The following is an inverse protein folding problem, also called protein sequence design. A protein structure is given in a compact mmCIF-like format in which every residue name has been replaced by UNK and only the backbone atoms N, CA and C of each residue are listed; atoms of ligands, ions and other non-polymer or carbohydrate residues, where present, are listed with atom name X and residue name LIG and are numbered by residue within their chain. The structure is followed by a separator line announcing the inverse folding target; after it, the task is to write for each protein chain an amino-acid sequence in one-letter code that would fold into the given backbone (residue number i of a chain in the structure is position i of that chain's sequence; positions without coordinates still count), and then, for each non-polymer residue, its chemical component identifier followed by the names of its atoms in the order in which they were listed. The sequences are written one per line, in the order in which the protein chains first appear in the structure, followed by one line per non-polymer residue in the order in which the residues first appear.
data_IF_194571330509
#
_entry.id   IF_194571330509
#
_cell.length_a   1.000
_cell.length_b   1.000
_cell.length_c   1.000
_cell.angle_alpha   90.00
_cell.angle_beta   90.00
_cell.angle_gamma   90.00
#
_symmetry.space_group_name_H-M   'P 1'
#
loop_
_entity.id
_entity.type
_entity.pdbx_description
1 polymer ?
#
# COMPACT_ATOMS: atom_id res chain seq x y z
N UNK A 1 21.00 4.95 -3.06
CA UNK A 1 21.56 3.93 -1.88
C UNK A 1 19.87 2.78 -1.74
N UNK A 2 20.59 1.51 -1.37
CA UNK A 2 19.53 0.53 -1.53
C UNK A 2 18.67 1.02 0.24
N UNK A 3 17.30 0.87 0.14
CA UNK A 3 16.60 1.19 1.28
C UNK A 3 17.13 0.79 2.44
N UNK A 4 18.01 -1.11 2.58
CA UNK A 4 18.52 -1.09 3.75
C UNK A 4 19.87 -0.55 4.80
N UNK A 5 20.36 -0.32 3.55
CA UNK A 5 21.50 0.55 3.66
C UNK A 5 21.01 2.09 4.60
N UNK A 6 19.87 2.82 3.96
CA UNK A 6 19.74 3.94 4.13
C UNK A 6 18.83 3.88 5.55
N UNK A 7 17.94 2.86 6.02
CA UNK A 7 17.67 2.40 7.06
C UNK A 7 18.08 2.31 8.57
N UNK A 8 18.77 1.68 8.12
CA UNK A 8 20.74 1.11 8.72
C UNK A 8 20.86 2.40 9.38
N UNK A 9 21.59 3.15 8.41
CA UNK A 9 22.33 4.43 8.73
C UNK A 9 21.48 5.33 9.69
N UNK A 10 20.01 5.41 9.25
CA UNK A 10 19.31 6.95 9.99
C UNK A 10 18.97 6.25 11.23
N UNK A 11 18.75 4.95 11.49
CA UNK A 11 18.36 4.36 12.89
C UNK A 11 20.18 4.26 13.68
N UNK A 12 20.83 3.91 13.34
CA UNK A 12 22.73 3.92 13.87
C UNK A 12 22.90 5.50 13.80
N UNK A 13 22.68 6.15 13.09
CA UNK A 13 23.05 7.78 13.56
C UNK A 13 21.84 8.75 14.47
N UNK A 14 20.74 7.87 15.10
CA UNK A 14 19.65 8.64 15.58
C UNK A 14 20.05 8.05 16.91
N UNK A 15 20.26 6.47 17.22
CA UNK A 15 20.74 6.36 18.47
C UNK A 15 22.40 6.64 18.94
N UNK A 16 23.11 6.67 18.00
CA UNK A 16 24.32 7.32 18.21
C UNK A 16 24.39 8.74 19.11
N UNK A 17 23.62 9.37 18.52
CA UNK A 17 22.86 10.97 18.64
C UNK A 17 22.81 10.82 20.40
N UNK A 18 21.58 9.88 20.51
CA UNK A 18 21.15 9.90 21.87
C UNK A 18 22.38 9.26 23.01
N UNK A 19 23.21 8.30 22.30
CA UNK A 19 24.04 7.38 23.47
C UNK A 19 25.30 8.36 23.61
N UNK A 20 25.50 9.55 22.71
CA UNK A 20 26.69 10.16 22.99
C UNK A 20 26.08 11.30 24.07
N UNK A 21 24.92 11.79 23.85
CA UNK A 21 24.52 12.81 24.78
C UNK A 21 24.62 12.33 26.21
N UNK A 22 23.78 10.76 26.46
CA UNK A 22 24.15 10.25 27.48
C UNK A 22 25.28 10.24 28.05
N UNK A 23 26.47 9.81 27.54
CA UNK A 23 27.36 9.80 27.65
C UNK A 23 28.65 11.01 28.31
N UNK A 24 28.43 12.36 27.72
CA UNK A 24 28.07 13.74 27.37
C UNK A 24 27.69 14.08 28.88
N UNK A 25 26.34 13.89 29.30
CA UNK A 25 25.63 14.11 30.38
C UNK A 25 26.59 13.35 32.04
N UNK A 26 26.51 11.51 31.60
CA UNK A 26 27.58 11.31 32.55
C UNK A 26 29.25 11.66 32.89
N UNK A 27 29.45 12.31 31.89
CA UNK A 27 30.87 13.00 32.11
C UNK A 27 30.95 14.37 32.98
N UNK A 28 30.03 15.45 32.61
CA UNK A 28 29.58 16.33 33.01
C UNK A 28 29.11 16.29 34.98
N UNK A 29 27.82 14.86 35.12
CA UNK A 29 27.56 14.80 36.07
C UNK A 29 29.28 14.80 37.13
N UNK A 30 29.52 13.37 36.40
CA UNK A 30 31.01 13.36 37.17
C UNK A 30 31.66 13.95 37.51
N UNK A 31 32.01 14.97 36.88
CA UNK A 31 32.98 15.89 36.89
C UNK A 31 31.91 16.99 37.73
N UNK A 32 31.26 17.21 37.97
CA UNK A 32 30.65 18.19 39.24
C UNK A 32 30.37 17.46 40.75
N UNK A 33 30.34 16.33 40.96
CA UNK A 33 30.67 15.18 41.70
C UNK A 33 31.78 15.53 42.34
N UNK A 34 32.91 15.05 41.48
CA UNK A 34 34.10 15.18 42.22
C UNK A 34 34.39 16.79 42.46
N UNK A 35 34.14 17.42 41.68
CA UNK A 35 34.59 18.86 42.68
C UNK A 35 33.80 19.55 43.63
N UNK A 36 32.36 19.52 43.77
CA UNK A 36 31.48 19.02 45.52
C UNK A 36 32.95 18.64 45.94
N UNK A 37 32.61 17.16 45.98
CA UNK A 37 33.21 16.61 47.00
C UNK A 37 34.48 16.69 47.30
N UNK A 38 35.46 17.20 46.67
CA UNK A 38 36.76 18.09 47.15
C UNK A 38 36.78 19.49 47.40
N UNK A 39 35.84 19.97 47.50
CA UNK A 39 35.66 20.99 47.93
C UNK A 39 34.97 20.76 49.69
N UNK A 40 34.30 20.11 49.49
CA UNK A 40 33.75 19.32 51.00
C UNK A 40 34.90 19.24 51.93
N UNK A 41 36.25 17.90 51.25
CA UNK A 41 37.20 17.51 51.80
C UNK A 41 37.85 18.19 52.13
N UNK A 42 38.25 19.35 51.50
CA UNK A 42 39.06 20.82 51.46
C UNK A 42 38.69 21.45 52.69
N UNK A 43 36.89 22.08 52.91
CA UNK A 43 36.50 22.35 53.92
C UNK A 43 36.79 21.78 55.48
N UNK A 44 36.42 20.15 55.18
CA UNK A 44 37.09 19.26 56.51
C UNK A 44 38.48 19.31 57.04
N UNK A 45 39.37 19.42 55.88
CA UNK A 45 40.50 19.86 56.44
C UNK A 45 40.90 21.19 57.03
N UNK A 46 40.32 22.19 55.98
CA UNK A 46 41.02 23.38 57.01
C UNK A 46 40.42 23.88 57.89
N UNK A 47 39.12 23.19 58.41
CA UNK A 47 38.48 22.99 60.16
C UNK A 47 39.40 22.55 60.82
N UNK A 48 39.65 21.17 60.56
CA UNK A 48 40.45 20.22 60.98
C UNK A 48 42.07 20.64 61.81
N UNK A 49 42.93 21.45 61.02
CA UNK A 49 43.67 22.33 61.25
C UNK A 49 43.62 22.93 61.65
N UNK A 50 42.68 24.29 61.42
CA UNK A 50 42.22 25.58 61.91
C UNK A 50 42.18 25.10 63.70
N UNK A 51 41.28 24.12 64.10
CA UNK A 51 40.97 23.28 65.12
C UNK A 51 42.08 23.26 66.36
N UNK A 52 43.08 22.42 65.12
CA UNK A 52 44.28 22.08 65.92
C UNK A 52 45.57 22.97 66.21
N UNK A 53 45.44 24.08 65.88
CA UNK A 53 46.35 25.31 65.72
C UNK A 53 45.78 26.02 67.09
N UNK A 54 44.51 26.25 66.73
CA UNK A 54 44.00 27.65 67.61
C UNK A 54 43.37 27.07 69.02
N UNK A 55 43.59 25.79 69.34
CA UNK A 55 43.69 25.14 70.32
C UNK A 55 45.04 24.64 71.14
N UNK A 56 46.02 25.36 70.64
CA UNK A 56 47.28 24.67 70.79
C UNK A 56 47.46 23.47 70.98
N UNK A 57 47.21 22.53 70.62
CA UNK A 57 47.03 20.95 70.65
C UNK A 57 48.16 20.38 69.79
N UNK A 58 48.91 21.36 69.03
CA UNK A 58 49.47 20.91 68.00
C UNK A 58 50.81 22.30 67.99
N UNK A 59 51.82 22.38 68.06
CA UNK A 59 52.95 23.18 68.26
C UNK A 59 52.98 23.88 65.96
N UNK A 60 53.06 24.79 65.96
CA UNK A 60 53.22 25.06 64.13
C UNK A 60 54.22 24.81 63.70
N UNK A 61 55.41 24.41 64.31
CA UNK A 61 56.52 23.54 63.33
C UNK A 61 56.11 22.36 63.39
N UNK A 62 55.77 21.39 64.16
CA UNK A 62 55.18 19.97 63.94
C UNK A 62 53.92 20.09 63.24
N UNK A 63 53.25 21.27 62.75
CA UNK A 63 52.50 20.78 61.63
C UNK A 63 52.50 21.67 60.36
N UNK A 64 53.91 22.30 60.39
CA UNK A 64 54.57 22.37 59.05
C UNK A 64 55.22 21.11 58.81
N UNK A 65 56.05 20.71 59.78
CA UNK A 65 56.50 19.37 59.47
C UNK A 65 56.04 18.07 58.75
N UNK A 66 54.78 18.02 59.35
CA UNK A 66 53.98 16.99 59.23
C UNK A 66 53.23 17.45 57.69
N UNK A 67 53.35 19.00 57.25
CA UNK A 67 53.02 19.17 56.07
C UNK A 67 53.73 18.53 54.79
N UNK A 68 55.05 18.85 55.17
CA UNK A 68 56.18 18.54 54.39
C UNK A 68 56.35 16.84 54.31
N UNK A 69 56.34 16.46 55.19
CA UNK A 69 56.98 15.12 55.02
C UNK A 69 55.22 14.32 54.04
N UNK A 70 54.60 15.11 54.31
CA UNK A 70 53.40 13.83 53.45
C UNK A 70 53.26 14.45 51.93
N UNK A 71 54.24 15.74 51.93
CA UNK A 71 53.87 15.75 50.43
C UNK A 71 53.95 15.28 49.23
N UNK A 72 54.40 13.89 49.31
CA UNK A 72 54.58 12.60 48.24
C UNK A 72 53.33 11.83 48.08
N UNK A 73 52.63 12.20 49.21
CA UNK A 73 51.84 10.95 49.38
C UNK A 73 50.33 10.96 49.32
N UNK A 74 49.84 12.68 49.44
CA UNK A 74 48.72 12.70 49.76
C UNK A 74 48.34 14.36 49.14
N UNK A 75 47.16 14.24 47.88
CA UNK A 75 46.51 15.75 47.69
C UNK A 75 47.02 16.48 49.11
N UNK A 76 48.47 17.32 48.74
CA UNK A 76 48.87 18.50 49.64
C UNK A 76 47.74 19.68 49.61
N UNK A 77 47.11 19.37 51.14
CA UNK A 77 46.53 20.99 51.54
C UNK A 77 46.81 22.11 52.18
N UNK A 78 47.50 23.11 51.18
CA UNK A 78 48.06 24.07 52.20
C UNK A 78 46.96 25.13 52.83
N UNK A 79 47.20 24.83 53.97
CA UNK A 79 46.14 25.80 54.87
C UNK A 79 46.87 27.16 55.40
N UNK A 80 46.40 28.23 55.56
CA UNK A 80 46.52 29.39 55.77
C UNK A 80 45.24 29.81 57.07
N UNK A 81 46.04 30.68 57.93
CA UNK A 81 45.26 31.42 59.26
C UNK A 81 45.66 32.83 59.59
N UNK A 82 44.32 33.33 59.64
CA UNK A 82 44.42 34.91 59.55
C UNK A 82 43.48 35.19 60.64
N UNK A 83 43.80 36.33 61.07
CA UNK A 83 42.91 37.62 62.17
C UNK A 83 41.91 37.97 61.00
N UNK A 84 40.62 38.70 61.17
CA UNK A 84 39.94 39.59 60.55
C UNK A 84 40.28 41.15 60.11
N UNK A 85 41.89 41.17 60.67
CA UNK A 85 42.57 42.62 60.44
C UNK A 85 43.94 41.98 59.69
N UNK A 86 43.70 41.01 58.90
CA UNK A 86 44.86 40.10 57.86
C UNK A 86 45.98 40.09 58.44
N UNK A 87 46.14 40.40 59.55
CA UNK A 87 47.31 39.35 60.04
C UNK A 87 47.77 38.07 60.11
N UNK A 88 48.95 37.56 59.59
CA UNK A 88 49.05 35.97 59.40
C UNK A 88 49.39 35.12 60.91
N UNK A 89 48.30 34.51 61.39
CA UNK A 89 48.61 33.98 62.36
C UNK A 89 49.67 32.25 62.20
N UNK A 90 49.17 31.47 61.10
CA UNK A 90 49.82 29.76 60.44
C UNK A 90 49.80 30.10 59.44
N UNK A 91 51.02 29.65 58.55
CA UNK A 91 50.64 29.12 57.05
C UNK A 91 51.38 27.85 57.21
N UNK A 92 51.13 26.97 56.11
CA UNK A 92 51.96 25.84 55.98
C UNK A 92 52.80 25.53 55.11
N UNK A 93 52.59 26.27 54.07
CA UNK A 93 53.92 26.95 52.73
C UNK A 93 54.71 27.86 53.57
N UNK A 94 56.30 27.28 53.50
CA UNK A 94 57.57 27.99 54.20
C UNK A 94 57.85 28.57 52.61
N UNK A 95 57.91 27.50 51.45
CA UNK A 95 58.82 27.72 50.08
C UNK A 95 58.26 28.06 49.27
N UNK A 96 56.90 27.75 48.81
CA UNK A 96 56.01 27.47 48.04
C UNK A 96 54.51 27.79 48.45
N UNK A 97 54.16 29.40 47.89
CA UNK A 97 52.81 29.40 48.45
C UNK A 97 51.78 29.43 47.17
N UNK A 98 50.80 28.38 47.42
CA UNK A 98 49.70 28.38 46.21
C UNK A 98 48.98 28.99 46.41
N UNK A 99 48.68 29.56 47.21
CA UNK A 99 47.32 31.16 47.67
C UNK A 99 48.09 32.48 47.78
N UNK A 100 48.11 33.54 46.92
CA UNK A 100 48.47 34.64 47.67
C UNK A 100 47.23 35.56 48.29
N UNK A 101 46.75 35.24 49.22
CA UNK A 101 45.72 35.83 50.20
C UNK A 101 45.99 37.64 49.63
N UNK A 102 45.21 37.68 49.63
CA UNK A 102 44.47 39.25 49.48
C UNK A 102 44.20 39.89 49.96
N UNK A 103 44.04 41.54 50.55
CA UNK A 103 42.72 41.74 51.22
C UNK A 103 41.43 41.70 50.64
N UNK A 104 41.28 41.91 49.84
CA UNK A 104 40.00 41.81 48.82
C UNK A 104 39.12 40.45 48.90
N UNK A 105 40.30 39.19 49.04
CA UNK A 105 39.82 38.05 49.55
C UNK A 105 39.67 37.90 50.76
N UNK A 106 40.13 38.11 51.90
CA UNK A 106 39.74 38.27 52.90
C UNK A 106 38.39 38.95 53.83
N UNK A 107 38.49 40.58 52.90
CA UNK A 107 37.25 41.30 52.89
C UNK A 107 36.04 40.01 52.18
N UNK A 108 35.94 39.28 51.63
CA UNK A 108 35.01 38.74 50.54
C UNK A 108 34.53 37.59 50.98
N UNK A 109 35.61 36.98 52.22
CA UNK A 109 35.27 35.93 53.30
C UNK A 109 34.29 36.65 54.28
N UNK A 110 34.77 37.74 55.02
CA UNK A 110 34.29 38.15 56.07
C UNK A 110 32.60 38.42 56.01
N UNK A 111 32.70 39.00 54.34
CA UNK A 111 30.97 39.54 53.57
C UNK A 111 29.95 38.41 53.59
N UNK A 112 30.29 37.22 53.06
CA UNK A 112 29.87 35.92 52.40
C UNK A 112 29.83 34.68 53.37
N UNK A 113 30.94 34.62 54.39
CA UNK A 113 31.06 33.56 55.62
C UNK A 113 32.10 32.18 54.70
N UNK A 114 31.49 32.56 53.80
CA UNK A 114 32.38 31.35 52.69
C UNK A 114 32.77 31.41 51.40
N UNK A 115 33.90 31.33 50.65
CA UNK A 115 33.85 31.66 49.16
C UNK A 115 34.54 30.17 48.41
N UNK A 116 34.35 29.27 47.67
CA UNK A 116 34.90 28.92 46.77
C UNK A 116 35.91 29.82 45.91
N UNK A 117 37.28 29.04 45.36
CA UNK A 117 38.04 29.74 44.27
C UNK A 117 39.03 28.79 43.37
N UNK A 118 38.96 28.97 42.35
CA UNK A 118 39.88 28.23 41.65
C UNK A 118 41.04 29.34 41.49
N UNK A 119 42.39 28.92 41.41
CA UNK A 119 43.76 29.09 41.02
C UNK A 119 44.80 28.07 40.23
N UNK A 120 44.23 28.26 38.74
CA UNK A 120 44.87 27.44 37.49
C UNK A 120 43.84 25.84 37.88
N UNK A 121 44.99 25.37 38.34
CA UNK A 121 44.51 23.64 38.51
C UNK A 121 43.67 23.27 39.94
N UNK A 122 44.40 24.40 40.99
CA UNK A 122 43.98 24.40 42.11
C UNK A 122 42.74 24.36 42.39
N UNK A 123 41.78 23.89 42.99
CA UNK A 123 40.75 24.51 44.05
C UNK A 123 41.02 24.92 45.80
N UNK A 124 40.70 25.78 46.00
CA UNK A 124 40.27 26.83 47.16
C UNK A 124 38.99 26.93 47.87
N UNK A 125 39.05 27.20 49.03
CA UNK A 125 38.21 27.46 49.61
C UNK A 125 39.15 28.74 50.75
N UNK A 126 37.76 29.68 51.04
CA UNK A 126 38.10 30.74 52.56
C UNK A 126 36.50 30.84 53.15
N UNK A 127 37.11 30.43 54.11
CA UNK A 127 35.89 30.22 55.34
C UNK A 127 36.23 31.06 56.62
N UNK A 128 35.38 31.62 57.48
CA UNK A 128 34.96 32.57 58.71
C UNK A 128 34.79 31.11 59.76
N UNK A 129 35.78 30.96 60.38
CA UNK A 129 35.81 30.41 61.56
C UNK A 129 35.73 31.16 63.08
N UNK A 130 34.87 30.32 63.79
CA UNK A 130 34.66 31.33 64.85
C UNK A 130 35.10 30.20 65.87
N UNK A 131 36.17 30.32 67.12
CA UNK A 131 36.50 29.85 68.24
C UNK A 131 36.72 30.37 69.44
N UNK A 132 35.72 30.04 70.08
CA UNK A 132 35.69 30.68 72.09
C UNK A 132 35.15 32.28 71.51
N UNK A 133 34.47 32.58 70.75
CA UNK A 133 33.66 33.41 70.57
C UNK A 133 34.53 35.17 69.66
N UNK A 134 35.89 34.10 69.38
CA UNK A 134 36.89 34.78 68.73
C UNK A 134 36.50 34.53 67.01
N UNK A 135 37.16 35.27 65.86
CA UNK A 135 36.33 35.20 64.63
C UNK A 135 37.84 34.95 63.88
N UNK A 136 38.07 33.78 63.19
CA UNK A 136 39.80 33.85 61.91
C UNK A 136 39.27 33.41 60.66
N UNK A 137 39.65 33.72 59.86
CA UNK A 137 39.91 33.31 58.39
C UNK A 137 40.67 32.32 58.21
N UNK A 138 39.97 31.43 57.53
CA UNK A 138 40.94 29.85 57.20
C UNK A 138 40.54 30.05 55.67
N UNK A 139 41.53 29.69 55.18
CA UNK A 139 41.70 29.46 53.39
C UNK A 139 42.72 28.41 53.06
N UNK A 140 42.18 27.15 52.47
CA UNK A 140 42.77 26.35 52.02
C UNK A 140 42.98 25.82 50.55
N UNK A 141 43.54 25.25 49.97
CA UNK A 141 43.74 25.31 48.90
C UNK A 141 44.59 23.75 48.10
N UNK A 142 43.80 23.34 47.27
CA UNK A 142 44.79 21.69 47.05
C UNK A 142 44.90 21.55 45.64
N UNK A 143 45.42 20.38 44.80
CA UNK A 143 45.34 20.47 43.81
C UNK A 143 44.49 18.76 43.70
N UNK A 144 43.73 18.71 42.88
CA UNK A 144 42.73 17.12 43.37
C UNK A 144 43.33 16.34 41.79
N UNK A 145 44.30 15.91 42.46
CA UNK A 145 45.53 15.08 41.17
C UNK A 145 44.64 13.84 40.79
N UNK A 146 44.32 13.00 41.99
CA UNK A 146 43.74 11.26 41.84
C UNK A 146 42.02 12.00 41.35
N UNK A 147 41.30 12.49 41.60
CA UNK A 147 40.09 13.21 40.96
C UNK A 147 40.33 13.36 39.37
N UNK A 148 41.10 14.13 38.89
CA UNK A 148 41.37 14.49 37.74
C UNK A 148 41.50 12.95 36.89
N UNK A 149 42.54 12.19 37.46
CA UNK A 149 43.45 11.18 37.09
C UNK A 149 42.10 10.25 36.85
N UNK A 150 41.03 10.03 37.88
CA UNK A 150 39.84 9.08 37.76
C UNK A 150 38.90 10.02 36.67
N UNK A 151 38.47 11.04 36.26
CA UNK A 151 37.50 11.60 35.33
C UNK A 151 38.43 11.19 34.08
N UNK A 152 39.52 11.18 33.80
CA UNK A 152 40.84 10.87 32.63
C UNK A 152 40.24 9.48 32.34
N UNK A 153 40.33 8.92 33.34
CA UNK A 153 39.65 7.16 32.80
C UNK A 153 38.70 6.90 32.42
N UNK A 154 37.52 7.48 33.20
CA UNK A 154 36.24 7.48 33.27
C UNK A 154 36.14 7.79 31.72
N UNK A 155 36.64 8.71 31.04
CA UNK A 155 36.46 9.74 29.64
C UNK A 155 36.92 8.87 28.59
N UNK A 156 38.02 7.97 29.08
CA UNK A 156 38.62 7.03 28.33
C UNK A 156 37.81 6.14 27.79
N UNK A 157 37.21 5.25 29.51
CA UNK A 157 36.50 4.14 29.29
C UNK A 157 34.50 4.39 28.12
N UNK A 158 34.38 5.70 28.99
CA UNK A 158 33.07 5.77 28.12
C UNK A 158 33.24 6.37 26.49
N UNK A 159 34.97 6.31 26.09
CA UNK A 159 34.77 6.40 24.37
C UNK A 159 34.76 5.01 24.31
N UNK A 160 35.85 4.34 24.63
CA UNK A 160 35.64 2.68 23.87
C UNK A 160 34.04 2.19 24.32
N UNK A 161 33.79 2.18 25.18
CA UNK A 161 32.21 1.87 25.50
C UNK A 161 31.39 2.59 23.96
N UNK A 162 31.37 3.68 23.73
CA UNK A 162 30.85 4.21 22.56
C UNK A 162 31.00 3.70 21.16
N UNK A 163 32.21 3.65 21.21
CA UNK A 163 32.86 2.83 20.10
C UNK A 163 32.53 1.51 20.03
N UNK A 164 32.51 0.36 20.93
CA UNK A 164 31.66 -0.62 21.03
C UNK A 164 30.48 -0.40 20.76
N UNK A 165 29.70 -0.02 21.30
CA UNK A 165 28.22 0.05 21.65
C UNK A 165 27.31 0.41 19.64
N UNK A 166 28.39 1.31 19.39
CA UNK A 166 28.06 1.98 17.80
C UNK A 166 28.37 0.53 16.90
N UNK A 167 29.46 0.22 17.08
CA UNK A 167 29.75 -1.02 16.32
C UNK A 167 28.56 -1.81 16.30
N UNK A 168 28.17 -2.43 17.42
CA UNK A 168 27.31 -3.57 17.80
C UNK A 168 25.63 -3.03 17.15
N UNK A 169 25.25 -1.86 17.75
CA UNK A 169 23.95 -1.13 17.20
C UNK A 169 24.51 -0.86 15.04
N UNK A 170 25.77 -1.04 14.52
CA UNK A 170 25.55 -0.77 12.95
C UNK A 170 25.08 -2.54 12.94
N UNK A 171 26.26 -3.46 13.62
CA UNK A 171 25.88 -5.15 13.14
C UNK A 171 24.15 -5.62 13.37
N UNK A 172 23.90 -5.26 14.34
CA UNK A 172 22.47 -5.33 15.10
C UNK A 172 21.42 -4.88 13.65
N UNK A 173 21.69 -3.32 13.91
CA UNK A 173 20.61 -2.66 12.50
C UNK A 173 20.99 -3.87 11.13
N UNK A 174 22.11 -3.97 11.08
CA UNK A 174 22.36 -4.04 9.96
C UNK A 174 21.53 -5.48 9.28
N UNK A 175 21.65 -6.71 10.60
CA UNK A 175 21.10 -8.35 10.19
C UNK A 175 19.31 -7.69 10.17
N UNK A 176 19.27 -7.17 11.33
CA UNK A 176 17.62 -6.91 10.90
C UNK A 176 17.20 -6.52 10.35
N UNK A 177 17.89 -5.10 9.65
CA UNK A 177 17.22 -4.87 7.95
C UNK A 177 17.40 -5.81 6.97
N UNK A 178 18.40 -6.40 6.90
CA UNK A 178 18.45 -7.58 5.94
C UNK A 178 17.35 -8.73 6.26
N UNK A 179 16.83 -9.21 6.91
CA UNK A 179 15.98 -10.12 7.69
C UNK A 179 14.46 -9.53 7.35
N UNK A 180 14.11 -8.23 8.32
CA UNK A 180 13.11 -8.20 7.47
C UNK A 180 12.53 -7.47 6.26
N UNK A 181 13.44 -7.11 5.52
CA UNK A 181 13.31 -7.09 3.94
C UNK A 181 13.53 -7.66 2.86
N UNK A 182 13.78 -9.14 3.79
CA UNK A 182 14.14 -10.25 2.97
C UNK A 182 12.64 -11.05 1.83
N UNK A 183 11.38 -10.73 2.71
CA UNK A 183 10.44 -11.27 2.12
C UNK A 183 9.81 -10.25 0.80
N UNK A 184 9.94 -8.79 1.51
CA UNK A 184 9.85 -7.97 0.45
C UNK A 184 10.49 -8.25 -1.37
N UNK A 185 11.94 -8.12 -0.88
CA UNK A 185 12.59 -8.72 -2.00
C UNK A 185 12.44 -10.47 -3.31
N UNK A 186 11.41 -11.36 -2.12
CA UNK A 186 11.11 -12.47 -2.71
C UNK A 186 10.09 -12.11 -3.53
N UNK A 187 9.08 -11.64 -3.24
CA UNK A 187 7.89 -10.78 -3.41
C UNK A 187 8.06 -10.22 -4.78
N UNK A 188 9.07 -9.23 -5.17
CA UNK A 188 9.58 -8.53 -6.20
C UNK A 188 10.22 -9.39 -7.09
N UNK A 189 11.04 -10.18 -6.94
CA UNK A 189 11.82 -11.23 -7.90
C UNK A 189 10.53 -12.02 -8.54
N UNK A 190 9.63 -12.56 -7.61
CA UNK A 190 8.42 -13.57 -8.44
C UNK A 190 7.85 -12.59 -8.91
N UNK A 191 7.39 -10.94 -8.83
CA UNK A 191 6.39 -10.36 -9.55
C UNK A 191 7.15 -10.33 -11.00
N UNK A 192 8.44 -9.81 -11.06
CA UNK A 192 9.50 -9.85 -12.17
C UNK A 192 9.41 -11.12 -13.05
N UNK A 193 9.30 -11.94 -12.87
CA UNK A 193 8.73 -13.66 -13.27
C UNK A 193 7.92 -13.44 -14.40
N UNK A 194 6.32 -12.94 -13.61
CA UNK A 194 5.50 -12.91 -14.37
C UNK A 194 5.18 -12.39 -15.58
N UNK A 195 5.05 -12.86 -16.58
CA UNK A 195 4.68 -12.57 -17.95
C UNK A 195 3.51 -12.60 -18.49
N UNK A 196 2.68 -11.97 -19.44
CA UNK A 196 1.61 -12.52 -20.30
C UNK A 196 1.36 -13.89 -20.46
N UNK A 197 2.36 -14.70 -20.82
CA UNK A 197 2.42 -16.15 -20.99
C UNK A 197 2.75 -17.20 -19.54
N UNK A 198 2.86 -16.69 -18.21
CA UNK A 198 3.23 -17.15 -16.89
C UNK A 198 2.03 -16.44 -15.83
N UNK A 199 1.21 -15.68 -16.47
CA UNK A 199 0.28 -15.16 -15.52
C UNK A 199 -0.80 -15.99 -14.70
N UNK A 200 -0.34 -17.53 -14.77
CA UNK A 200 -0.87 -18.38 -13.81
C UNK A 200 -0.02 -18.60 -12.57
N UNK A 201 1.57 -18.01 -12.59
CA UNK A 201 1.82 -17.97 -11.20
C UNK A 201 1.11 -17.28 -10.07
N UNK A 202 2.07 -17.33 -9.06
CA UNK A 202 0.83 -16.53 -8.03
C UNK A 202 2.61 -16.36 -6.70
N UNK A 203 2.46 -15.14 -6.09
CA UNK A 203 3.03 -14.81 -4.82
C UNK A 203 2.96 -15.89 -3.63
N UNK A 204 3.95 -15.92 -3.12
CA UNK A 204 4.01 -16.68 -1.83
C UNK A 204 3.65 -16.07 -0.86
N UNK A 205 2.68 -16.60 -0.46
CA UNK A 205 2.12 -15.85 0.88
C UNK A 205 2.62 -17.07 1.94
N UNK A 206 3.73 -16.56 2.62
CA UNK A 206 4.38 -16.88 3.95
C UNK A 206 3.09 -16.93 5.45
N UNK A 207 2.56 -15.87 5.56
CA UNK A 207 2.39 -15.43 6.74
C UNK A 207 1.08 -14.09 6.15
N UNK A 208 -0.07 -15.36 6.06
CA UNK A 208 -1.46 -14.30 5.72
C UNK A 208 -1.82 -13.79 6.59
N UNK A 209 -1.54 -13.38 8.24
CA UNK A 209 -1.68 -12.46 9.20
C UNK A 209 -0.72 -11.00 9.11
N UNK A 210 0.42 -10.78 8.12
CA UNK A 210 0.94 -9.52 8.52
C UNK A 210 0.86 -9.02 6.87
N UNK A 211 0.87 -7.68 7.15
CA UNK A 211 0.91 -6.87 6.18
C UNK A 211 1.41 -7.42 4.68
N UNK A 212 2.41 -7.86 4.31
CA UNK A 212 2.94 -8.68 3.76
C UNK A 212 2.44 -9.77 3.07
N UNK A 213 1.44 -10.57 3.67
CA UNK A 213 0.85 -11.63 3.56
C UNK A 213 -0.61 -10.98 3.23
N UNK A 214 -1.29 -9.97 3.69
CA UNK A 214 -2.48 -9.21 2.80
C UNK A 214 -1.85 -8.65 1.50
N UNK A 215 -0.62 -8.28 0.98
CA UNK A 215 -0.23 -7.49 0.14
C UNK A 215 -0.28 -8.59 -1.05
N UNK A 216 0.11 -9.79 -0.53
CA UNK A 216 0.39 -11.25 -1.64
C UNK A 216 -0.90 -11.73 -2.00
N UNK A 217 -1.62 -11.87 -1.18
CA UNK A 217 -3.30 -12.06 -1.42
C UNK A 217 -3.76 -11.12 -2.15
N UNK A 218 -3.41 -9.77 -2.19
CA UNK A 218 -4.47 -8.97 -2.86
C UNK A 218 -3.75 -8.81 -4.12
N UNK A 219 -2.37 -8.99 -4.51
CA UNK A 219 -1.73 -8.94 -5.69
C UNK A 219 -2.28 -10.01 -6.23
N UNK A 220 -2.33 -11.47 -5.62
CA UNK A 220 -2.86 -12.56 -6.82
C UNK A 220 -4.75 -12.62 -6.70
N UNK A 221 -5.24 -12.31 -5.83
CA UNK A 221 -6.68 -11.80 -6.11
C UNK A 221 -6.56 -10.83 -7.92
N UNK A 222 -5.59 -10.22 -8.11
CA UNK A 222 -5.38 -9.28 -9.51
C UNK A 222 -4.98 -9.97 -10.43
N UNK A 223 -4.20 -11.04 -9.90
CA UNK A 223 -3.52 -12.07 -11.27
C UNK A 223 -4.61 -12.89 -11.64
N UNK A 224 -5.67 -13.27 -10.53
CA UNK A 224 -6.45 -14.12 -10.89
C UNK A 224 -7.74 -13.53 -11.55
N UNK A 225 -8.14 -12.47 -11.68
CA UNK A 225 -8.36 -11.32 -12.49
C UNK A 225 -8.12 -11.44 -14.07
N UNK A 226 -6.55 -11.15 -14.07
CA UNK A 226 -6.38 -10.79 -15.05
C UNK A 226 -5.53 -11.97 -16.02
N UNK A 227 -5.93 -13.25 -15.42
CA UNK A 227 -6.07 -14.60 -15.98
C UNK A 227 -6.74 -15.12 -16.38
N UNK A 228 -8.18 -15.08 -16.22
CA UNK A 228 -9.43 -14.87 -16.62
C UNK A 228 -9.84 -13.93 -17.64
N UNK A 229 -9.58 -12.58 -17.51
CA UNK A 229 -9.67 -12.09 -18.78
C UNK A 229 -8.88 -12.20 -19.92
N UNK A 230 -7.15 -12.84 -19.63
CA UNK A 230 -6.54 -12.97 -20.49
C UNK A 230 -6.61 -14.69 -21.35
N UNK A 231 -7.69 -15.25 -20.27
CA UNK A 231 -8.16 -16.69 -21.03
C UNK A 231 -8.82 -16.17 -22.11
N UNK A 232 -10.40 -15.56 -22.00
CA UNK A 232 -11.35 -15.33 -22.18
C UNK A 232 -11.14 -14.50 -23.45
N UNK A 233 -10.03 -13.44 -23.96
CA UNK A 233 -9.23 -13.25 -24.89
C UNK A 233 -8.72 -13.91 -25.95
N UNK A 234 -7.78 -14.92 -25.00
CA UNK A 234 -7.36 -16.09 -26.09
C UNK A 234 -8.53 -16.79 -26.94
N UNK A 235 -9.34 -16.97 -26.01
CA UNK A 235 -10.16 -18.05 -26.56
C UNK A 235 -11.37 -17.54 -27.69
N UNK A 236 -11.49 -16.05 -27.12
CA UNK A 236 -12.10 -15.49 -28.35
C UNK A 236 -11.44 -14.95 -29.34
N UNK A 237 -10.35 -14.70 -29.84
CA UNK A 237 -9.22 -15.02 -30.97
C UNK A 237 -9.51 -15.99 -31.67
N UNK A 238 -9.09 -17.28 -30.74
CA UNK A 238 -9.02 -18.62 -31.48
C UNK A 238 -10.48 -18.88 -31.79
N UNK A 239 -11.14 -18.70 -31.26
CA UNK A 239 -12.70 -19.42 -31.98
C UNK A 239 -12.93 -18.09 -33.31
N UNK A 240 -12.90 -16.67 -32.85
CA UNK A 240 -13.35 -15.65 -34.34
C UNK A 240 -12.27 -16.45 -35.28
N UNK A 241 -11.58 -16.48 -34.73
CA UNK A 241 -10.16 -17.43 -36.29
C UNK A 241 -11.14 -18.98 -37.00
N UNK A 242 -11.25 -19.80 -35.94
CA UNK A 242 -11.74 -20.67 -36.34
C UNK A 242 -13.07 -20.35 -37.01
N UNK A 243 -14.12 -19.71 -36.53
CA UNK A 243 -15.51 -19.33 -37.38
C UNK A 243 -15.46 -18.47 -38.73
N UNK A 244 -14.09 -18.09 -38.68
CA UNK A 244 -14.25 -17.45 -40.25
C UNK A 244 -13.30 -18.25 -41.28
N UNK A 245 -12.28 -19.31 -40.85
CA UNK A 245 -11.75 -19.99 -41.32
C UNK A 245 -12.73 -20.94 -42.37
N UNK A 246 -13.35 -21.31 -41.73
CA UNK A 246 -14.93 -22.71 -42.39
C UNK A 246 -14.86 -21.96 -43.38
N UNK A 247 -15.99 -21.12 -43.41
CA UNK A 247 -16.97 -20.37 -44.56
C UNK A 247 -15.77 -20.14 -45.64
N UNK A 248 -14.77 -19.17 -45.11
CA UNK A 248 -13.48 -19.05 -46.57
C UNK A 248 -12.87 -19.74 -47.06
N UNK A 249 -12.95 -21.03 -46.18
CA UNK A 249 -12.53 -22.60 -46.91
C UNK A 249 -13.45 -22.81 -47.84
N UNK A 250 -14.84 -22.89 -47.27
CA UNK A 250 -15.88 -23.91 -48.12
C UNK A 250 -15.99 -22.88 -49.43
N UNK A 251 -16.09 -21.63 -49.48
CA UNK A 251 -16.68 -20.40 -50.79
C UNK A 251 -15.37 -20.48 -51.47
N UNK A 252 -13.81 -20.28 -51.09
CA UNK A 252 -12.77 -20.56 -51.85
C UNK A 252 -12.54 -22.30 -52.90
N UNK A 253 -13.02 -22.99 -51.86
CA UNK A 253 -13.29 -24.92 -52.40
C UNK A 253 -13.92 -24.58 -53.98
N UNK A 254 -15.50 -23.86 -53.60
CA UNK A 254 -16.41 -24.03 -54.33
C UNK A 254 -16.22 -22.95 -55.87
N UNK A 255 -15.07 -22.62 -55.61
CA UNK A 255 -14.66 -21.13 -56.61
C UNK A 255 -13.60 -21.68 -57.57
N UNK A 256 -12.58 -22.60 -56.50
CA UNK A 256 -11.43 -23.13 -57.18
C UNK A 256 -12.50 -24.65 -58.40
N UNK A 257 -13.28 -25.14 -57.79
CA UNK A 257 -13.84 -26.44 -58.59
C UNK A 257 -14.84 -25.80 -59.96
N UNK A 258 -15.14 -24.07 -59.36
CA UNK A 258 -16.18 -23.89 -60.62
C UNK A 258 -15.14 -23.22 -62.06
N UNK A 259 -13.78 -22.86 -61.32
CA UNK A 259 -12.87 -22.82 -62.02
C UNK A 259 -12.19 -23.88 -62.70
N UNK A 260 -11.91 -24.61 -62.86
CA UNK A 260 -11.19 -25.69 -63.14
C UNK A 260 -12.01 -26.75 -64.35
N UNK A 261 -13.27 -26.69 -64.42
CA UNK A 261 -14.00 -27.00 -65.20
C UNK A 261 -15.04 -26.49 -66.07
N UNK A 262 -15.48 -26.16 -66.65
CA UNK A 262 -16.54 -26.02 -68.03
C UNK A 262 -17.68 -26.50 -66.97
N UNK A 263 -19.13 -25.19 -66.96
CA UNK A 263 -20.09 -25.50 -66.49
C UNK A 263 -21.36 -25.09 -67.68
N UNK A 264 -22.21 -25.28 -67.28
CA UNK A 264 -23.67 -24.65 -67.95
C UNK A 264 -23.89 -23.56 -66.77
N UNK A 265 -24.51 -22.91 -67.68
CA UNK A 265 -25.36 -21.28 -66.94
C UNK A 265 -26.00 -21.41 -65.99
N UNK A 266 -26.21 -22.63 -65.48
CA UNK A 266 -27.23 -22.90 -64.28
C UNK A 266 -26.34 -23.56 -62.73
N UNK A 267 -25.23 -24.75 -63.36
CA UNK A 267 -24.02 -24.39 -62.35
C UNK A 267 -23.30 -23.49 -61.82
N UNK A 268 -23.01 -22.57 -62.78
CA UNK A 268 -22.65 -21.39 -62.48
C UNK A 268 -23.46 -20.33 -61.59
N UNK A 269 -24.37 -19.98 -61.70
CA UNK A 269 -25.59 -19.50 -61.32
C UNK A 269 -25.40 -20.12 -59.31
N UNK A 270 -25.43 -21.36 -59.51
CA UNK A 270 -25.69 -22.06 -58.03
C UNK A 270 -24.20 -21.66 -57.38
N UNK A 271 -23.16 -21.80 -57.90
CA UNK A 271 -21.85 -21.82 -57.08
C UNK A 271 -21.71 -20.30 -56.74
N UNK A 272 -22.10 -19.17 -58.01
CA UNK A 272 -22.12 -17.71 -57.26
C UNK A 272 -23.36 -17.36 -56.40
N UNK A 273 -24.41 -18.08 -56.02
CA UNK A 273 -25.38 -18.18 -55.11
C UNK A 273 -24.96 -18.60 -53.80
N UNK A 274 -24.14 -19.86 -53.79
CA UNK A 274 -23.62 -19.88 -52.67
C UNK A 274 -22.24 -19.58 -52.23
N UNK A 275 -21.75 -18.93 -52.93
CA UNK A 275 -20.65 -18.30 -52.42
C UNK A 275 -21.23 -16.90 -52.11
N UNK A 276 -22.02 -15.80 -52.62
CA UNK A 276 -22.86 -14.84 -52.35
C UNK A 276 -23.24 -15.55 -50.10
N UNK A 277 -23.60 -16.05 -50.35
CA UNK A 277 -24.53 -16.47 -49.09
C UNK A 277 -23.64 -16.73 -48.10
N UNK A 278 -22.50 -17.47 -48.19
CA UNK A 278 -21.16 -17.68 -47.22
C UNK A 278 -20.48 -16.71 -47.29
N UNK A 279 -20.17 -15.71 -48.09
CA UNK A 279 -19.98 -13.88 -47.86
C UNK A 279 -20.80 -13.35 -46.87
N UNK A 280 -22.50 -13.46 -47.14
CA UNK A 280 -23.19 -12.47 -46.68
C UNK A 280 -22.91 -13.02 -45.08
N UNK A 281 -22.58 -14.81 -44.76
CA UNK A 281 -22.72 -15.21 -43.34
C UNK A 281 -21.69 -14.66 -42.55
N UNK A 282 -20.14 -14.59 -43.41
CA UNK A 282 -19.02 -13.83 -42.78
C UNK A 282 -19.47 -12.20 -42.31
N UNK A 283 -19.86 -11.35 -43.30
CA UNK A 283 -20.23 -9.95 -43.41
C UNK A 283 -21.48 -10.12 -41.73
N UNK A 284 -22.33 -10.70 -41.59
CA UNK A 284 -23.06 -11.26 -40.23
C UNK A 284 -22.48 -11.38 -39.32
N UNK A 285 -20.99 -12.28 -39.03
CA UNK A 285 -20.37 -13.00 -38.03
C UNK A 285 -19.48 -11.50 -38.07
N UNK A 286 -18.69 -10.64 -38.60
CA UNK A 286 -18.13 -9.36 -38.91
C UNK A 286 -18.80 -8.37 -37.70
N UNK A 287 -19.86 -8.31 -38.07
CA UNK A 287 -20.94 -7.08 -37.45
C UNK A 287 -21.35 -7.25 -36.00
N UNK A 288 -21.51 -8.94 -36.42
CA UNK A 288 -21.77 -9.25 -34.36
C UNK A 288 -20.10 -8.88 -33.84
N UNK A 289 -19.39 -9.61 -34.39
CA UNK A 289 -18.30 -9.43 -33.65
C UNK A 289 -17.46 -7.30 -33.45
N UNK A 290 -18.17 -6.68 -34.32
CA UNK A 290 -17.94 -5.81 -34.18
C UNK A 290 -18.93 -4.80 -32.94
N UNK A 291 -20.22 -5.01 -32.90
CA UNK A 291 -21.12 -4.41 -32.39
C UNK A 291 -20.81 -4.96 -30.31
N UNK A 292 -20.18 -6.42 -30.38
CA UNK A 292 -19.91 -6.85 -29.32
C UNK A 292 -18.43 -5.88 -29.05
N UNK A 293 -17.47 -5.71 -29.27
CA UNK A 293 -16.39 -4.96 -29.35
C UNK A 293 -17.17 -3.35 -28.97
N UNK A 294 -18.07 -2.37 -29.43
CA UNK A 294 -18.61 -1.59 -28.97
C UNK A 294 -19.00 -1.53 -27.76
N UNK A 295 -20.29 -2.56 -27.45
CA UNK A 295 -20.65 -2.62 -26.19
C UNK A 295 -19.70 -3.47 -24.95
N UNK A 296 -18.60 -3.34 -25.26
CA UNK A 296 -16.93 -3.71 -24.05
C UNK A 296 -16.83 -1.94 -23.76
N UNK A 297 -16.09 -2.12 -25.00
CA UNK A 297 -14.84 -0.67 -25.02
C UNK A 297 -15.59 0.66 -25.03
N UNK A 298 -16.63 1.04 -25.54
CA UNK A 298 -16.98 2.45 -25.61
C UNK A 298 -18.37 2.74 -25.27
N UNK A 299 -18.75 2.08 -23.80
CA UNK A 299 -19.78 2.61 -22.91
C UNK A 299 -19.78 4.25 -22.49
N UNK A 300 -18.64 4.82 -22.49
CA UNK A 300 -18.77 6.08 -22.47
C UNK A 300 -19.08 7.07 -23.43
N UNK A 301 -19.11 6.78 -24.56
CA UNK A 301 -19.21 7.40 -26.18
C UNK A 301 -20.76 7.18 -26.84
N UNK A 302 -21.46 5.89 -26.30
CA UNK A 302 -22.80 5.12 -26.53
C UNK A 302 -23.57 6.54 -26.05
N UNK A 303 -24.35 7.13 -26.70
CA UNK A 303 -25.61 7.87 -26.53
C UNK A 303 -26.45 7.37 -26.47
N UNK A 304 -27.00 7.86 -24.96
CA UNK A 304 -28.22 7.56 -24.61
C UNK A 304 -29.45 8.29 -24.64
N UNK A 305 -30.37 7.88 -24.74
CA UNK A 305 -31.58 8.63 -25.42
C UNK A 305 -32.53 8.37 -24.46
N UNK A 306 -34.00 8.65 -24.60
CA UNK A 306 -35.39 8.57 -24.01
C UNK A 306 -36.05 7.85 -25.15
N UNK A 307 -36.35 6.03 -24.86
CA UNK A 307 -36.87 5.63 -25.85
C UNK A 307 -37.85 4.92 -25.42
N UNK A 308 -39.24 4.90 -26.47
CA UNK A 308 -40.43 4.31 -25.67
C UNK A 308 -40.08 2.41 -26.45
N UNK A 309 -40.26 1.94 -25.50
CA UNK A 309 -40.09 0.35 -25.49
C UNK A 309 -40.93 -0.23 -26.96
N UNK A 310 -42.27 0.16 -26.67
CA UNK A 310 -43.88 0.11 -27.70
C UNK A 310 -43.20 -0.08 -29.29
N UNK A 311 -42.42 1.38 -29.64
CA UNK A 311 -41.99 2.01 -30.53
C UNK A 311 -41.35 1.36 -31.05
N UNK A 312 -40.00 0.83 -30.35
CA UNK A 312 -39.05 0.17 -30.52
C UNK A 312 -39.28 -1.33 -30.97
N UNK A 313 -40.16 -2.31 -30.17
CA UNK A 313 -40.72 -3.45 -30.68
C UNK A 313 -41.11 -3.45 -31.97
N UNK A 314 -42.22 -2.30 -31.99
CA UNK A 314 -43.08 -2.10 -33.63
C UNK A 314 -41.53 -2.19 -34.60
N UNK A 315 -41.24 -1.62 -34.33
CA UNK A 315 -39.74 -1.00 -35.28
C UNK A 315 -38.98 -2.52 -35.74
N UNK A 316 -38.59 -2.92 -34.47
CA UNK A 316 -37.99 -4.40 -34.94
C UNK A 316 -38.89 -5.49 -35.56
N UNK A 317 -39.74 -5.67 -35.12
CA UNK A 317 -40.90 -6.42 -35.61
C UNK A 317 -41.36 -6.44 -37.13
N UNK A 318 -41.29 -5.31 -37.68
CA UNK A 318 -41.40 -4.54 -38.99
C UNK A 318 -40.15 -5.22 -39.62
N UNK A 319 -38.61 -4.68 -39.15
CA UNK A 319 -37.67 -5.17 -39.85
C UNK A 319 -37.40 -6.51 -39.82
N UNK A 320 -37.90 -7.74 -39.15
CA UNK A 320 -37.76 -8.91 -39.01
C UNK A 320 -38.89 -9.42 -40.12
N UNK A 321 -40.25 -8.97 -40.28
CA UNK A 321 -41.03 -8.86 -41.37
C UNK A 321 -40.28 -8.63 -42.61
N UNK A 322 -40.02 -7.88 -42.35
CA UNK A 322 -39.40 -7.40 -44.29
C UNK A 322 -38.32 -8.46 -44.90
N UNK A 323 -37.20 -8.85 -43.48
CA UNK A 323 -36.65 -9.48 -44.10
C UNK A 323 -37.02 -11.43 -44.44
N UNK A 324 -38.00 -11.52 -43.21
CA UNK A 324 -38.25 -12.91 -43.21
C UNK A 324 -39.92 -12.91 -43.17
N UNK A 325 -40.31 -13.12 -44.59
CA UNK A 325 -41.90 -12.87 -44.72
C UNK A 325 -42.77 -13.88 -43.94
N UNK A 326 -42.38 -15.09 -44.10
CA UNK A 326 -42.56 -16.37 -44.09
C UNK A 326 -42.58 -16.60 -42.01
N UNK A 327 -41.97 -15.31 -41.37
CA UNK A 327 -42.21 -15.39 -39.70
C UNK A 327 -43.23 -14.55 -39.20
N UNK A 328 -43.92 -14.67 -38.02
CA UNK A 328 -45.03 -14.64 -37.57
C UNK A 328 -44.73 -14.35 -35.83
N UNK A 329 -44.64 -12.69 -35.89
CA UNK A 329 -44.28 -12.14 -34.87
C UNK A 329 -45.60 -11.07 -34.16
N UNK A 330 -46.10 -11.38 -33.23
CA UNK A 330 -47.35 -10.63 -32.42
C UNK A 330 -46.77 -10.06 -31.08
N UNK A 331 -47.38 -8.88 -30.93
CA UNK A 331 -47.09 -8.04 -30.12
C UNK A 331 -48.31 -8.00 -28.69
N UNK A 332 -48.13 -8.41 -27.84
CA UNK A 332 -49.48 -8.13 -26.81
C UNK A 332 -49.24 -7.21 -25.57
N UNK A 333 -50.13 -6.07 -25.30
CA UNK A 333 -49.48 -5.40 -24.40
C UNK A 333 -50.53 -6.31 -23.49
N UNK A 334 -50.10 -5.93 -22.28
CA UNK A 334 -51.24 -6.49 -21.14
C UNK A 334 -51.44 -5.76 -20.72
N UNK A 335 -51.35 -4.83 -20.62
CA UNK A 335 -52.52 -3.80 -19.82
C UNK A 335 -52.78 -2.32 -21.27
N UNK A 336 -53.68 -2.68 -21.14
CA UNK A 336 -54.62 -1.63 -22.17
C UNK A 336 -53.81 -0.29 -22.42
N UNK A 337 -53.43 0.70 -21.22
CA UNK A 337 -52.87 2.23 -20.98
C UNK A 337 -52.11 1.66 -19.98
N UNK A 338 -51.02 2.60 -20.61
CA UNK A 338 -50.04 2.74 -19.41
C UNK A 338 -50.36 4.11 -18.86
N UNK A 339 -50.54 4.27 -17.42
CA UNK A 339 -50.84 5.45 -16.68
C UNK A 339 -50.04 6.53 -16.83
N UNK A 340 -48.77 6.58 -17.37
CA UNK A 340 -47.66 7.16 -17.22
C UNK A 340 -47.16 6.63 -18.66
N UNK A 341 -46.50 7.89 -19.56
CA UNK A 341 -45.56 7.49 -20.69
C UNK A 341 -44.65 7.37 -19.87
N UNK A 342 -43.75 7.55 -18.97
CA UNK A 342 -42.95 7.29 -18.28
C UNK A 342 -42.40 5.85 -17.73
N UNK A 343 -43.50 5.04 -17.66
CA UNK A 343 -43.21 3.62 -17.31
C UNK A 343 -42.93 2.89 -18.88
N UNK A 344 -43.28 2.93 -19.86
CA UNK A 344 -42.81 2.38 -20.94
C UNK A 344 -41.25 3.62 -21.66
N UNK A 345 -40.79 4.62 -20.78
CA UNK A 345 -39.76 4.75 -21.53
C UNK A 345 -38.43 4.25 -21.01
N UNK A 346 -37.49 3.75 -21.22
CA UNK A 346 -36.53 3.79 -21.00
C UNK A 346 -34.89 4.69 -21.45
N UNK A 347 -33.90 4.57 -21.13
CA UNK A 347 -32.65 5.53 -21.03
C UNK A 347 -32.34 4.35 -21.95
N UNK A 348 -31.80 4.73 -23.07
CA UNK A 348 -31.19 3.89 -23.88
C UNK A 348 -30.66 3.97 -25.03
N UNK A 349 -30.11 3.55 -26.00
CA UNK A 349 -29.71 3.71 -27.62
C UNK A 349 -30.61 2.79 -28.47
N UNK A 350 -31.28 3.72 -29.09
CA UNK A 350 -32.31 2.71 -30.15
C UNK A 350 -31.66 1.92 -30.74
N UNK A 351 -30.38 2.09 -31.27
CA UNK A 351 -29.47 1.09 -32.59
C UNK A 351 -29.11 -0.91 -31.61
N UNK A 352 -28.56 -0.41 -30.58
CA UNK A 352 -28.22 -1.42 -29.39
C UNK A 352 -29.67 -2.24 -29.21
N UNK A 353 -30.38 -1.71 -28.72
CA UNK A 353 -31.88 -2.22 -28.05
C UNK A 353 -32.49 -2.91 -29.44
N UNK A 354 -32.20 -2.28 -30.52
CA UNK A 354 -32.56 -3.30 -31.74
C UNK A 354 -32.46 -4.13 -31.99
N UNK A 355 -30.93 -4.33 -32.22
CA UNK A 355 -30.01 -5.84 -32.21
C UNK A 355 -30.63 -7.03 -31.32
N UNK A 356 -30.35 -6.18 -29.80
CA UNK A 356 -31.20 -7.25 -28.86
C UNK A 356 -32.23 -7.83 -29.00
N UNK A 357 -33.35 -7.32 -29.46
CA UNK A 357 -34.31 -7.63 -29.55
C UNK A 357 -34.87 -8.64 -30.87
N UNK A 358 -34.10 -7.88 -31.90
CA UNK A 358 -33.85 -8.93 -33.43
C UNK A 358 -33.56 -10.14 -32.52
N UNK A 359 -32.24 -9.95 -31.86
CA UNK A 359 -31.74 -11.29 -32.15
C UNK A 359 -32.48 -12.45 -31.09
N UNK A 360 -33.22 -11.83 -29.67
CA UNK A 360 -33.93 -12.63 -29.47
C UNK A 360 -35.42 -13.15 -30.25
N UNK A 361 -36.11 -12.33 -31.09
CA UNK A 361 -37.05 -12.46 -31.64
C UNK A 361 -36.81 -13.67 -32.82
N UNK A 362 -35.57 -13.07 -33.69
CA UNK A 362 -35.31 -14.41 -35.11
C UNK A 362 -34.76 -15.33 -34.09
N UNK A 363 -34.42 -15.51 -33.21
CA UNK A 363 -33.98 -17.36 -32.06
C UNK A 363 -35.68 -17.46 -32.38
N UNK A 364 -36.23 -17.53 -31.44
CA UNK A 364 -37.83 -18.06 -31.25
C UNK A 364 -38.20 -18.06 -32.54
N UNK A 365 -38.38 -17.10 -33.22
CA UNK A 365 -39.27 -17.84 -34.89
C UNK A 365 -37.72 -18.70 -35.37
N UNK A 366 -36.77 -18.72 -35.47
CA UNK A 366 -35.71 -19.97 -35.57
C UNK A 366 -36.08 -21.61 -35.64
N UNK A 367 -36.50 -21.62 -33.94
CA UNK A 367 -36.57 -23.00 -33.34
C UNK A 367 -37.86 -23.23 -32.92
N UNK A 368 -39.04 -22.29 -33.43
CA UNK A 368 -40.67 -22.75 -33.34
C UNK A 368 -40.58 -23.13 -34.98
N UNK A 369 -41.96 -24.47 -34.58
CA UNK A 369 -42.04 -25.42 -35.81
C UNK A 369 -42.77 -24.41 -36.84
N UNK A 370 -43.53 -23.57 -36.26
CA UNK A 370 -44.27 -22.35 -37.11
C UNK A 370 -43.68 -21.28 -37.02
N UNK A 371 -42.45 -21.18 -37.17
CA UNK A 371 -41.77 -19.34 -37.08
C UNK A 371 -42.29 -18.27 -36.13
N UNK A 372 -42.79 -18.91 -35.05
CA UNK A 372 -43.50 -17.69 -34.52
C UNK A 372 -42.84 -16.88 -33.05
N UNK A 373 -42.74 -16.11 -33.06
CA UNK A 373 -42.10 -15.18 -31.71
C UNK A 373 -43.67 -14.53 -31.16
N UNK A 374 -44.25 -14.34 -29.79
CA UNK A 374 -45.36 -14.00 -28.88
C UNK A 374 -44.35 -13.04 -28.19
N UNK A 375 -44.25 -11.56 -28.39
CA UNK A 375 -43.82 -10.87 -27.25
C UNK A 375 -44.84 -9.75 -26.92
N UNK A 376 -44.72 -10.33 -25.50
CA UNK A 376 -45.37 -9.74 -24.40
C UNK A 376 -44.98 -8.33 -23.42
N UNK A 377 -45.56 -7.37 -23.34
CA UNK A 377 -44.92 -6.13 -22.73
C UNK A 377 -45.88 -6.04 -21.38
N UNK A 378 -44.98 -5.42 -20.14
CA UNK A 378 -45.82 -5.69 -19.08
C UNK A 378 -44.50 -4.34 -18.23
N UNK A 379 -45.69 -3.24 -17.30
CA UNK A 379 -44.70 -2.25 -16.82
C UNK A 379 -44.99 -2.79 -15.08
N UNK A 380 -43.64 -2.12 -14.22
CA UNK A 380 -44.26 -2.54 -12.65
C UNK A 380 -43.37 -1.37 -12.24
N UNK A 381 -43.50 -1.20 -11.38
CA UNK A 381 -43.13 0.19 -10.61
C UNK A 381 -41.54 0.59 -10.84
N UNK A 382 -40.73 -0.41 -11.00
CA UNK A 382 -39.24 0.01 -11.24
C UNK A 382 -39.08 -0.30 -12.91
N UNK A 383 -39.23 -1.20 -13.45
CA UNK A 383 -39.12 -1.50 -14.76
C UNK A 383 -39.83 -1.93 -15.79
N UNK A 384 -39.21 -1.67 -17.09
CA UNK A 384 -40.30 -2.89 -18.06
C UNK A 384 -39.90 -3.69 -18.56
N UNK A 385 -40.72 -4.61 -18.45
CA UNK A 385 -40.69 -6.20 -18.43
C UNK A 385 -40.72 -6.49 -20.39
N UNK A 386 -40.52 -6.93 -20.72
CA UNK A 386 -40.17 -7.57 -22.30
C UNK A 386 -40.35 -9.28 -22.31
N UNK A 387 -41.27 -10.24 -22.59
CA UNK A 387 -41.26 -11.51 -22.86
C UNK A 387 -41.60 -11.70 -24.00
N UNK A 388 -40.41 -12.57 -24.56
CA UNK A 388 -40.36 -13.15 -26.05
C UNK A 388 -40.32 -14.55 -26.04
N UNK A 389 -41.61 -15.37 -26.21
CA UNK A 389 -41.84 -16.14 -26.49
C UNK A 389 -41.82 -17.25 -27.21
N UNK A 390 -41.34 -18.00 -27.30
CA UNK A 390 -41.98 -19.69 -28.50
C UNK A 390 -42.34 -20.63 -28.15
N UNK A 391 -43.48 -21.55 -29.18
CA UNK A 391 -43.56 -22.88 -28.75
C UNK A 391 -42.60 -23.97 -29.21
N UNK A 392 -41.55 -23.83 -29.54
CA UNK A 392 -40.88 -24.26 -30.23
C UNK A 392 -39.98 -25.84 -29.56
N UNK A 393 -39.02 -26.02 -29.77
CA UNK A 393 -37.94 -27.39 -29.44
C UNK A 393 -37.32 -27.23 -28.33
N UNK A 394 -37.60 -26.09 -27.34
CA UNK A 394 -37.33 -25.26 -25.66
C UNK A 394 -35.44 -26.09 -26.10
N UNK A 395 -35.10 -26.30 -24.63
CA UNK A 395 -33.35 -26.16 -24.19
C UNK A 395 -33.92 -27.23 -23.31
N UNK A 396 -32.32 -27.78 -23.36
CA UNK A 396 -31.70 -28.78 -21.83
C UNK A 396 -31.46 -27.29 -20.89
N UNK A 397 -31.32 -28.31 -19.44
CA UNK A 397 -30.64 -27.31 -18.39
C UNK A 397 -29.35 -26.78 -18.92
N UNK A 398 -28.15 -27.93 -19.46
CA UNK A 398 -27.14 -27.29 -19.95
C UNK A 398 -26.81 -26.68 -21.28
N UNK A 399 -27.65 -26.22 -22.03
CA UNK A 399 -28.10 -25.52 -23.22
C UNK A 399 -28.44 -24.12 -21.84
N UNK A 400 -28.88 -23.94 -21.27
CA UNK A 400 -29.50 -22.54 -20.36
C UNK A 400 -28.74 -22.30 -19.62
N UNK A 401 -27.73 -22.95 -19.07
CA UNK A 401 -26.32 -22.69 -18.29
C UNK A 401 -25.08 -22.27 -19.29
N UNK A 402 -25.50 -22.47 -20.68
CA UNK A 402 -24.04 -21.85 -21.35
C UNK A 402 -24.53 -21.26 -22.55
N UNK A 403 -25.97 -20.98 -22.55
CA UNK A 403 -26.82 -20.10 -23.95
C UNK A 403 -26.25 -18.20 -24.26
N UNK A 404 -25.55 -18.22 -23.09
CA UNK A 404 -24.91 -16.68 -22.42
C UNK A 404 -23.45 -17.09 -23.35
N UNK A 405 -23.33 -18.18 -22.91
CA UNK A 405 -20.99 -18.41 -24.13
C UNK A 405 -21.05 -17.77 -25.07
N UNK A 406 -20.24 -16.71 -25.61
CA UNK A 406 -19.67 -16.65 -26.74
C UNK A 406 -19.31 -17.91 -27.72
N UNK A 407 -19.69 -18.07 -28.74
CA UNK A 407 -19.97 -18.71 -30.10
C UNK A 407 -20.23 -20.80 -29.14
N UNK A 408 -21.18 -20.59 -28.05
CA UNK A 408 -21.80 -21.68 -27.69
C UNK A 408 -23.24 -21.82 -28.95
N UNK A 409 -23.40 -23.06 -29.04
CA UNK A 409 -24.16 -23.77 -29.95
C UNK A 409 -25.03 -24.81 -28.64
N UNK A 410 -26.16 -24.91 -29.16
CA UNK A 410 -26.84 -26.09 -28.34
C UNK A 410 -26.62 -27.60 -28.79
N UNK A 411 -27.22 -28.71 -28.04
CA UNK A 411 -27.26 -29.73 -28.51
C UNK A 411 -27.42 -30.03 -30.50
N UNK A 412 -28.25 -29.06 -30.84
CA UNK A 412 -29.56 -29.21 -31.96
C UNK A 412 -29.03 -28.08 -32.84
N UNK A 413 -27.48 -28.45 -32.90
CA UNK A 413 -27.02 -27.37 -34.31
C UNK A 413 -26.96 -27.72 -35.84
N UNK A 414 -27.92 -28.79 -36.02
CA UNK A 414 -28.55 -29.06 -37.48
C UNK A 414 -30.00 -28.15 -37.82
N UNK A 415 -30.61 -28.17 -36.78
CA UNK A 415 -32.08 -27.19 -36.92
C UNK A 415 -32.08 -25.83 -37.51
N UNK A 416 -30.72 -24.84 -37.07
CA UNK A 416 -30.84 -23.59 -37.15
C UNK A 416 -29.67 -22.95 -37.46
N UNK A 417 -29.02 -22.37 -38.34
CA UNK A 417 -27.58 -21.51 -38.72
C UNK A 417 -27.66 -20.27 -38.10
N UNK A 418 -26.38 -20.25 -37.08
CA UNK A 418 -26.24 -19.18 -36.39
C UNK A 418 -24.69 -19.37 -35.87
N UNK A 419 -23.95 -18.14 -35.04
CA UNK A 419 -22.41 -18.54 -34.77
C UNK A 419 -22.51 -18.41 -33.52
N UNK A 420 -23.51 -18.46 -32.60
CA UNK A 420 -23.89 -18.66 -31.18
C UNK A 420 -23.04 -17.11 -30.52
N UNK A 421 -23.30 -15.63 -31.35
CA UNK A 421 -23.00 -14.20 -31.09
C UNK A 421 -24.27 -14.16 -30.19
N UNK A 422 -25.11 -14.07 -31.12
CA UNK A 422 -26.70 -13.26 -31.03
C UNK A 422 -26.47 -13.18 -29.75
N UNK A 423 -27.02 -14.32 -28.70
CA UNK A 423 -27.39 -14.41 -27.43
C UNK A 423 -26.23 -13.46 -26.31
N UNK A 424 -24.94 -13.28 -26.40
CA UNK A 424 -24.14 -12.76 -25.69
C UNK A 424 -24.04 -11.57 -26.30
N UNK A 425 -24.11 -11.24 -27.17
CA UNK A 425 -24.42 -9.73 -27.51
C UNK A 425 -25.42 -9.09 -27.28
N UNK A 426 -26.88 -9.65 -27.06
CA UNK A 426 -28.13 -9.27 -26.41
C UNK A 426 -27.89 -9.16 -24.87
N UNK A 427 -27.27 -10.31 -23.78
CA UNK A 427 -26.99 -9.40 -22.81
C UNK A 427 -26.14 -8.90 -22.20
N UNK A 428 -25.06 -8.89 -23.03
CA UNK A 428 -24.32 -7.73 -23.10
C UNK A 428 -24.76 -5.99 -23.59
N UNK A 429 -25.86 -5.90 -24.16
CA UNK A 429 -26.26 -4.89 -24.94
C UNK A 429 -27.23 -4.63 -23.88
N UNK A 430 -28.30 -5.33 -23.01
CA UNK A 430 -29.12 -5.31 -21.83
C UNK A 430 -28.61 -4.38 -20.80
N UNK A 431 -27.50 -5.69 -20.29
CA UNK A 431 -26.59 -4.75 -18.94
C UNK A 431 -26.10 -3.96 -19.53
N UNK A 432 -25.57 -3.37 -20.57
CA UNK A 432 -24.75 -1.71 -20.67
C UNK A 432 -25.94 -1.11 -20.43
N UNK A 433 -27.61 -1.21 -20.95
CA UNK A 433 -28.80 -0.72 -20.25
C UNK A 433 -29.68 -0.59 -18.80
N UNK A 434 -28.40 -1.24 -18.11
CA UNK A 434 -28.66 -1.84 -16.75
C UNK A 434 -29.81 -2.83 -16.43
N UNK A 435 -30.03 -3.42 -17.60
CA UNK A 435 -31.59 -4.29 -17.29
C UNK A 435 -30.89 -5.68 -16.86
N UNK A 436 -31.58 -6.85 -17.07
CA UNK A 436 -31.24 -7.84 -16.75
C UNK A 436 -32.07 -8.77 -18.10
N UNK A 437 -31.56 -10.16 -17.89
CA UNK A 437 -32.17 -11.09 -18.76
C UNK A 437 -32.31 -12.02 -18.36
N UNK A 438 -33.24 -12.70 -17.96
CA UNK A 438 -33.45 -14.14 -17.85
C UNK A 438 -33.95 -14.97 -19.22
N UNK A 439 -33.52 -16.91 -19.06
CA UNK A 439 -34.09 -18.00 -20.13
C UNK A 439 -35.34 -18.11 -19.24
N UNK A 440 -36.27 -19.00 -19.81
CA UNK A 440 -36.94 -20.05 -18.99
C UNK A 440 -37.59 -20.42 -20.29
N UNK A 441 -37.38 -22.07 -20.49
CA UNK A 441 -37.02 -23.46 -21.29
C UNK A 441 -37.76 -24.35 -20.96
N UNK A 442 -38.41 -25.17 -21.15
CA UNK A 442 -38.39 -26.60 -21.14
C UNK A 442 -38.34 -27.83 -22.55
N UNK A 443 -37.28 -28.50 -22.38
CA UNK A 443 -37.69 -29.45 -24.01
C UNK A 443 -38.70 -29.80 -24.50
N UNK A 444 -39.46 -29.50 -25.90
CA UNK A 444 -40.52 -29.50 -26.12
C UNK A 444 -41.55 -28.80 -25.87
N UNK A 445 -40.98 -27.53 -24.62
CA UNK A 445 -42.47 -26.67 -24.60
C UNK A 445 -42.09 -25.31 -25.10
N UNK A 446 -40.96 -24.79 -25.77
CA UNK A 446 -40.99 -23.40 -25.70
C UNK A 446 -39.75 -23.17 -24.81
N UNK A 447 -39.39 -21.75 -25.56
CA UNK A 447 -38.12 -20.98 -24.87
C UNK A 447 -39.06 -19.71 -24.76
N UNK A 448 -39.51 -19.21 -23.38
CA UNK A 448 -39.43 -17.52 -22.91
C UNK A 448 -38.09 -16.71 -22.40
N UNK A 449 -37.70 -15.30 -23.06
CA UNK A 449 -36.83 -14.81 -22.80
C UNK A 449 -37.36 -13.60 -21.78
N UNK A 450 -36.84 -13.31 -21.03
CA UNK A 450 -37.55 -11.90 -19.82
C UNK A 450 -36.35 -11.43 -19.68
N UNK A 451 -36.79 -9.88 -20.41
CA UNK A 451 -35.76 -8.63 -20.16
C UNK A 451 -36.14 -7.96 -19.67
N UNK A 452 -35.46 -7.54 -18.81
CA UNK A 452 -35.99 -6.17 -17.61
C UNK A 452 -34.91 -4.94 -18.11
N UNK A 453 -35.87 -3.70 -18.05
CA UNK A 453 -35.26 -2.59 -18.12
C UNK A 453 -35.81 -1.58 -17.58
N UNK A 454 -34.65 -1.06 -16.38
CA UNK A 454 -35.42 0.07 -15.83
C UNK A 454 -35.85 1.09 -16.77
N UNK A 455 -37.19 1.78 -16.23
CA UNK A 455 -37.73 2.78 -16.92
C UNK A 455 -37.54 4.12 -16.17
N UNK A 456 -37.91 5.60 -16.70
CA UNK A 456 -37.23 6.90 -16.48
C UNK A 456 -38.45 7.33 -15.31
#
# INVERSE_FOLDING_TARGET
MKIRTALTLKNTCATAAVFLLCTILVYIVSERTRSNTFFHDLRSEAITKAHLFLQNKVDPKTMQDIYLNNKEFINEVEVAIYTPDFKMLYHDAVQNDIIKESRQMIDSILNKREIDFYIGKYQGIGMLYTLNGKNYIVTAAAYDGYGYANLAKLKNALLILFVIALALLFATGYILARTALRPIREIVKEADIITASEISRRLPVKNSKDELGELSTTFNALLNRLEISFNAQKMFVSNVSHELRTPLAALTAELDIASQKERNSTQYRATIINALNDARRMNKLIDGLLNLAKADYQQEQIKMEHLRLDELLLDVREFILRAHPDYHVEIIFEQEEAEDDRMITVNGNHYLLSIAFSNLIENNCKYSADHSSFIQISYWDKSAVVRCSDDGIGMSDNDKQHLFKLFYRGEQEEIAEGHGIGMTLSQKIIHLHKGEIAVHSEKEKGTTFIVELPHI
#
